data_IF_715395920334
#
_entry.id   IF_715395920334
#
_cell.length_a   1.000
_cell.length_b   1.000
_cell.length_c   1.000
_cell.angle_alpha   90.00
_cell.angle_beta   90.00
_cell.angle_gamma   90.00
#
_symmetry.space_group_name_H-M   'P 1'
#
loop_
_entity.id
_entity.type
_entity.pdbx_description
1 polymer ?
#
# COMPACT_ATOMS: atom_id res chain seq x y z
N UNK A 1 19.11 -28.00 2.06
CA UNK A 1 19.46 -26.66 0.87
C UNK A 1 17.81 -26.15 0.58
N UNK A 2 18.11 -24.61 0.67
CA UNK A 2 16.72 -23.84 0.62
C UNK A 2 16.15 -24.31 -0.80
N UNK A 3 15.19 -24.39 -1.43
CA UNK A 3 14.38 -24.48 -3.03
C UNK A 3 14.92 -23.12 -3.20
N UNK A 4 15.84 -23.25 -4.72
CA UNK A 4 16.46 -23.05 -5.63
C UNK A 4 15.22 -21.46 -5.86
N UNK A 5 13.74 -22.21 -6.03
CA UNK A 5 12.29 -20.98 -6.10
C UNK A 5 12.11 -20.11 -5.17
N UNK A 6 13.11 -20.39 -3.57
CA UNK A 6 12.72 -19.53 -2.95
C UNK A 6 13.62 -18.27 -2.58
N UNK A 7 15.06 -18.84 -2.89
CA UNK A 7 15.80 -17.64 -2.91
C UNK A 7 15.82 -16.53 -4.20
N UNK A 8 15.38 -17.28 -5.12
CA UNK A 8 14.64 -16.53 -6.36
C UNK A 8 13.71 -15.68 -6.22
N UNK A 9 12.65 -15.88 -5.30
CA UNK A 9 11.38 -15.26 -4.93
C UNK A 9 12.01 -14.31 -3.77
N UNK A 10 12.75 -14.62 -3.29
CA UNK A 10 13.12 -13.63 -2.23
C UNK A 10 13.52 -12.27 -3.01
N UNK A 11 15.01 -12.78 -3.76
CA UNK A 11 15.82 -12.12 -4.79
C UNK A 11 14.85 -11.15 -5.37
N UNK A 12 13.72 -11.49 -6.09
CA UNK A 12 13.01 -10.77 -7.02
C UNK A 12 11.75 -9.99 -6.00
N UNK A 13 11.22 -10.53 -5.07
CA UNK A 13 10.72 -9.99 -3.86
C UNK A 13 10.94 -8.85 -2.94
N UNK A 14 12.65 -8.93 -3.38
CA UNK A 14 13.11 -8.45 -1.64
C UNK A 14 12.86 -6.95 -1.44
N UNK A 15 12.89 -5.88 -2.13
CA UNK A 15 11.97 -4.71 -1.83
C UNK A 15 10.34 -4.55 -1.38
N UNK A 16 9.86 -5.73 -1.98
CA UNK A 16 8.05 -5.35 -1.56
C UNK A 16 8.11 -7.00 -0.35
N UNK A 17 9.03 -7.05 -0.03
CA UNK A 17 9.28 -7.69 1.24
C UNK A 17 9.43 -6.81 2.51
N UNK A 18 10.14 -5.93 2.03
CA UNK A 18 10.49 -4.66 3.08
C UNK A 18 9.13 -4.18 3.59
N UNK A 19 8.60 -4.56 4.51
CA UNK A 19 7.17 -4.38 4.60
C UNK A 19 7.26 -3.36 5.57
N UNK A 20 8.32 -2.93 6.76
CA UNK A 20 8.10 -1.53 7.31
C UNK A 20 8.02 -0.39 6.64
N UNK A 21 8.25 -0.50 5.35
CA UNK A 21 8.31 0.78 4.51
C UNK A 21 6.76 0.95 4.07
N UNK A 22 6.47 -0.05 3.52
CA UNK A 22 4.93 0.00 4.04
C UNK A 22 3.87 0.41 5.01
N UNK A 23 4.36 -0.24 5.78
CA UNK A 23 3.63 0.02 7.29
C UNK A 23 3.86 1.82 7.50
N UNK A 24 4.80 2.18 6.97
CA UNK A 24 4.93 3.74 7.70
C UNK A 24 4.70 4.34 6.11
N UNK A 25 4.23 4.20 4.89
CA UNK A 25 3.19 4.86 3.65
C UNK A 25 1.81 4.40 4.31
N UNK A 26 1.67 3.29 4.48
CA UNK A 26 -0.26 3.13 5.46
C UNK A 26 -0.27 3.65 6.53
N UNK A 27 1.13 4.36 7.46
CA UNK A 27 0.22 5.11 8.55
C UNK A 27 0.44 6.37 8.20
N UNK A 28 0.81 7.18 7.19
CA UNK A 28 1.21 8.45 6.44
C UNK A 28 -0.21 8.37 5.73
N UNK A 29 -0.55 7.74 4.99
CA UNK A 29 -2.14 8.32 4.29
C UNK A 29 -3.27 7.78 5.32
N UNK A 30 -3.10 7.15 5.87
CA UNK A 30 -3.79 7.50 7.53
C UNK A 30 -3.91 8.33 7.84
N UNK A 31 -3.33 8.90 8.28
CA UNK A 31 -2.78 10.38 8.73
C UNK A 31 -3.68 11.82 7.95
N UNK A 32 -2.97 11.46 6.96
CA UNK A 32 -3.17 12.56 5.87
C UNK A 32 -5.21 12.29 5.63
N UNK A 33 -5.27 11.66 5.70
CA UNK A 33 -6.81 11.02 5.67
C UNK A 33 -7.54 11.21 6.95
N UNK A 34 -7.27 11.26 7.71
CA UNK A 34 -7.69 11.55 9.53
C UNK A 34 -7.65 13.41 9.35
N UNK A 35 -6.32 14.04 8.67
CA UNK A 35 -6.76 15.40 9.02
C UNK A 35 -7.11 16.10 7.93
N UNK A 36 -7.52 15.38 6.64
CA UNK A 36 -8.24 15.59 5.56
C UNK A 36 -9.29 15.58 5.99
N UNK A 37 -9.98 14.72 6.58
CA UNK A 37 -11.42 14.31 7.44
C UNK A 37 -11.44 15.52 8.52
N UNK A 38 -10.64 15.84 9.16
CA UNK A 38 -10.95 17.10 10.15
C UNK A 38 -11.14 18.28 9.51
N UNK A 39 -10.62 18.63 8.66
CA UNK A 39 -10.36 19.67 7.89
C UNK A 39 -12.00 20.65 8.32
N UNK A 40 -11.98 21.58 8.74
CA UNK A 40 -12.79 23.12 7.84
C UNK A 40 -12.51 23.89 7.63
N UNK A 41 -13.30 24.37 6.36
CA UNK A 41 -13.27 25.91 5.86
C UNK A 41 -13.28 27.03 6.41
N UNK A 42 -12.76 28.13 6.36
CA UNK A 42 -11.31 28.09 5.63
C UNK A 42 -10.27 27.50 6.37
N UNK A 43 -9.10 26.70 5.62
CA UNK A 43 -7.95 26.21 5.84
C UNK A 43 -7.16 26.76 6.67
N UNK A 44 -6.62 26.63 8.18
CA UNK A 44 -6.04 27.32 9.39
C UNK A 44 -5.11 26.44 8.69
N UNK A 45 -3.82 27.81 9.20
CA UNK A 45 -2.02 27.77 8.59
C UNK A 45 -1.88 26.68 9.78
N UNK A 46 -2.50 26.65 10.89
CA UNK A 46 -2.18 25.42 11.60
C UNK A 46 -2.01 24.54 11.32
N UNK A 47 -3.30 24.00 10.86
CA UNK A 47 -3.92 22.60 10.01
C UNK A 47 -2.70 22.25 9.54
N UNK A 48 -2.44 23.16 8.12
CA UNK A 48 -1.24 23.15 7.15
C UNK A 48 0.52 22.51 8.07
N UNK A 49 0.32 23.41 8.86
CA UNK A 49 2.05 22.96 9.83
C UNK A 49 1.40 21.66 11.02
N UNK A 50 0.59 21.46 10.97
CA UNK A 50 0.29 19.50 11.82
C UNK A 50 0.85 18.77 10.32
N UNK A 51 -0.07 18.67 9.18
CA UNK A 51 0.45 18.28 8.45
C UNK A 51 1.76 17.83 7.76
N UNK A 52 2.70 19.46 7.75
CA UNK A 52 4.19 19.51 7.12
C UNK A 52 4.85 18.60 7.93
N UNK A 53 4.42 18.75 9.64
CA UNK A 53 5.18 17.98 10.72
C UNK A 53 4.91 16.69 10.76
N UNK A 54 3.71 15.86 10.56
CA UNK A 54 3.42 14.73 10.12
C UNK A 54 4.29 13.96 8.78
N UNK A 55 4.18 14.56 7.98
CA UNK A 55 4.90 14.39 6.67
C UNK A 55 6.80 14.14 6.84
N UNK A 56 6.92 15.19 8.04
CA UNK A 56 8.97 15.24 8.02
C UNK A 56 9.00 13.80 9.53
N UNK A 57 8.09 14.01 10.06
CA UNK A 57 8.41 13.07 11.27
C UNK A 57 8.70 11.28 10.39
N UNK A 58 7.21 11.30 9.85
CA UNK A 58 7.36 10.47 8.56
C UNK A 58 8.83 9.75 8.02
N UNK A 59 8.77 10.82 7.26
CA UNK A 59 10.09 10.39 6.34
C UNK A 59 11.08 10.49 7.18
N UNK A 60 11.38 11.20 8.38
CA UNK A 60 12.91 10.71 9.33
C UNK A 60 12.39 8.99 10.08
N UNK A 61 11.46 8.40 9.84
CA UNK A 61 10.96 7.38 10.64
C UNK A 61 11.48 6.24 9.07
N UNK A 62 10.94 6.90 8.17
CA UNK A 62 11.45 6.38 7.10
C UNK A 62 12.83 5.94 6.43
N UNK A 63 13.24 7.11 6.28
CA UNK A 63 15.10 7.28 6.51
C UNK A 63 15.43 6.16 7.42
N UNK A 64 15.54 6.13 8.57
CA UNK A 64 15.65 5.55 9.84
C UNK A 64 15.42 3.53 9.60
N UNK A 65 14.47 3.47 9.00
CA UNK A 65 14.08 2.48 8.46
C UNK A 65 14.59 1.85 6.83
N UNK A 66 15.09 2.61 6.59
CA UNK A 66 15.54 1.87 5.08
C UNK A 66 16.99 1.84 5.49
N UNK A 67 17.73 2.76 6.77
CA UNK A 67 19.16 2.13 7.26
C UNK A 67 18.91 1.30 7.97
N UNK A 68 17.84 0.68 8.64
CA UNK A 68 18.13 -0.53 9.62
C UNK A 68 17.62 -1.77 8.38
N UNK A 69 16.97 -1.80 7.07
CA UNK A 69 17.13 -2.59 6.13
C UNK A 69 18.79 -2.70 5.43
N UNK A 70 19.44 -1.46 5.09
CA UNK A 70 20.30 -1.27 4.98
C UNK A 70 21.53 -2.34 5.43
N UNK A 71 21.48 -2.14 6.72
CA UNK A 71 22.45 -2.86 7.73
C UNK A 71 22.42 -4.14 7.99
N UNK A 72 21.02 -4.74 8.17
CA UNK A 72 20.67 -5.91 8.56
C UNK A 72 20.20 -7.20 7.26
N UNK A 73 20.22 -6.79 6.30
CA UNK A 73 20.00 -7.86 4.93
C UNK A 73 20.58 -6.84 4.09
N UNK A 74 21.06 -5.84 3.65
CA UNK A 74 22.07 -5.73 2.02
C UNK A 74 20.93 -4.74 1.41
N UNK A 75 21.54 -4.99 0.28
CA UNK A 75 21.32 -4.25 -1.04
C UNK A 75 20.78 -5.03 -2.04
N UNK A 76 19.10 -5.81 -2.51
CA UNK A 76 19.34 -6.38 -3.78
C UNK A 76 18.90 -5.80 -4.86
N UNK A 77 20.12 -5.62 -5.82
CA UNK A 77 19.87 -4.58 -6.97
C UNK A 77 18.84 -5.12 -8.12
N UNK A 78 17.57 -5.01 -8.24
CA UNK A 78 16.57 -5.47 -9.46
C UNK A 78 17.16 -5.46 -10.95
N UNK A 79 17.09 -6.04 -11.48
CA UNK A 79 17.91 -5.72 -13.23
C UNK A 79 17.38 -4.86 -13.61
N UNK A 80 18.13 -3.93 -14.26
CA UNK A 80 17.52 -3.06 -15.22
C UNK A 80 16.45 -2.83 -16.24
N UNK A 81 15.82 -3.61 -16.63
CA UNK A 81 15.07 -4.36 -17.58
C UNK A 81 13.57 -4.46 -16.21
N UNK A 82 13.62 -5.30 -14.88
CA UNK A 82 12.53 -5.20 -14.11
C UNK A 82 12.17 -3.87 -13.87
N UNK A 83 13.30 -3.14 -13.42
CA UNK A 83 13.33 -1.65 -13.00
C UNK A 83 12.13 -0.49 -14.02
N UNK A 84 12.56 -1.42 -15.36
CA UNK A 84 12.11 -0.48 -16.41
C UNK A 84 10.75 -0.53 -16.25
N UNK A 85 10.33 -1.89 -16.16
CA UNK A 85 9.35 -2.73 -16.62
C UNK A 85 8.18 -1.66 -15.12
N UNK A 86 8.72 -2.08 -14.15
CA UNK A 86 7.97 -1.51 -12.25
C UNK A 86 7.62 -0.42 -12.71
N UNK A 87 8.49 0.82 -13.28
CA UNK A 87 8.87 2.27 -13.20
C UNK A 87 6.86 2.55 -14.57
N UNK A 88 7.42 1.64 -15.32
CA UNK A 88 6.27 1.69 -16.85
C UNK A 88 4.81 1.34 -16.19
N UNK A 89 4.55 0.74 -15.51
CA UNK A 89 3.02 -0.15 -14.60
C UNK A 89 3.42 1.32 -13.39
N UNK A 90 3.73 2.01 -12.63
CA UNK A 90 4.07 2.88 -12.01
C UNK A 90 3.36 4.33 -12.24
N UNK A 91 4.06 4.75 -13.70
CA UNK A 91 3.52 5.75 -14.26
C UNK A 91 1.99 5.47 -15.01
N UNK A 92 1.93 4.27 -15.48
CA UNK A 92 0.05 3.99 -15.90
C UNK A 92 -0.83 4.10 -14.86
N UNK A 93 -0.10 3.24 -13.32
CA UNK A 93 -0.79 3.31 -12.39
C UNK A 93 -1.38 4.56 -11.54
N UNK A 94 -0.25 5.54 -11.50
CA UNK A 94 -0.14 6.80 -11.34
C UNK A 94 -1.25 7.45 -12.09
N UNK A 95 -1.01 7.55 -13.57
CA UNK A 95 -1.91 8.13 -14.29
C UNK A 95 -3.48 7.99 -14.04
N UNK A 96 -3.52 6.47 -14.15
CA UNK A 96 -5.19 6.03 -14.30
C UNK A 96 -5.75 6.12 -12.18
N UNK A 97 -4.93 6.39 -11.08
CA UNK A 97 -5.54 6.99 -10.08
C UNK A 97 -5.76 8.36 -9.93
N UNK A 98 -4.54 9.34 -10.56
CA UNK A 98 -4.86 10.37 -10.52
C UNK A 98 -5.97 10.89 -11.52
N UNK A 99 -6.42 9.81 -12.68
CA UNK A 99 -7.82 10.26 -13.45
C UNK A 99 -8.76 10.30 -13.13
N UNK A 100 -8.87 8.50 -11.80
CA UNK A 100 -10.02 8.31 -11.13
C UNK A 100 -10.49 8.98 -10.04
N UNK A 101 -9.42 9.67 -9.01
CA UNK A 101 -9.71 10.18 -8.45
C UNK A 101 -10.42 11.67 -8.92
N UNK A 102 -9.86 12.16 -9.54
CA UNK A 102 -10.53 13.52 -10.65
C UNK A 102 -12.17 13.39 -10.88
N UNK A 103 -12.12 12.03 -11.74
CA UNK A 103 -13.82 11.69 -11.61
C UNK A 103 -14.26 12.13 -10.38
N UNK A 104 -13.88 11.13 -9.33
CA UNK A 104 -14.59 10.70 -8.47
C UNK A 104 -15.36 12.57 -7.24
N UNK A 105 -13.91 13.39 -7.55
CA UNK A 105 -14.53 14.19 -6.41
C UNK A 105 -15.09 15.10 -7.99
N UNK A 106 -15.23 15.16 -9.30
CA UNK A 106 -15.98 16.08 -10.20
C UNK A 106 -17.26 15.61 -10.39
N UNK A 107 -17.65 14.36 -10.48
CA UNK A 107 -18.63 14.12 -10.56
C UNK A 107 -19.73 13.36 -10.29
N UNK A 108 -19.07 13.17 -8.45
CA UNK A 108 -20.21 12.51 -7.58
C UNK A 108 -20.64 10.65 -7.99
N UNK A 109 -19.47 10.17 -8.58
CA UNK A 109 -19.62 8.88 -8.86
C UNK A 109 -20.97 7.89 -8.08
N UNK A 110 -21.30 6.88 -8.35
CA UNK A 110 -22.03 6.21 -7.69
C UNK A 110 -21.45 5.26 -7.47
N UNK A 111 -20.24 5.19 -7.23
CA UNK A 111 -19.08 4.28 -6.85
C UNK A 111 -17.70 4.90 -6.69
N UNK A 112 -16.76 3.92 -6.11
CA UNK A 112 -15.66 5.19 -6.18
C UNK A 112 -14.83 4.21 -7.25
N UNK A 113 -14.16 5.02 -8.57
CA UNK A 113 -13.18 4.98 -9.29
C UNK A 113 -12.24 4.68 -8.94
N UNK A 114 -11.41 5.64 -7.83
CA UNK A 114 -10.39 5.09 -7.58
C UNK A 114 -9.80 4.02 -6.51
N UNK A 115 -10.77 3.59 -5.62
CA UNK A 115 -10.98 2.22 -5.19
C UNK A 115 -11.25 1.26 -5.79
N UNK A 116 -12.06 1.47 -6.96
CA UNK A 116 -11.77 0.11 -8.43
C UNK A 116 -10.57 0.28 -9.12
N UNK A 117 -9.88 1.26 -9.29
CA UNK A 117 -8.26 1.17 -9.62
C UNK A 117 -7.03 0.84 -8.90
N UNK A 118 -7.23 1.21 -7.27
CA UNK A 118 -6.44 0.59 -6.31
C UNK A 118 -6.76 -1.13 -6.87
N UNK A 119 -8.08 -1.46 -6.12
CA UNK A 119 -8.60 -3.09 -6.45
C UNK A 119 -8.00 -3.92 -7.06
N UNK A 120 -8.18 -3.34 -8.33
CA UNK A 120 -7.63 -4.10 -10.05
C UNK A 120 -6.27 -4.02 -9.53
N UNK A 121 -5.50 -3.11 -9.26
CA UNK A 121 -4.15 -3.16 -8.83
C UNK A 121 -3.62 -4.11 -8.74
N UNK A 122 -4.01 -3.85 -6.94
CA UNK A 122 -3.52 -5.23 -6.29
C UNK A 122 -3.65 -6.34 -6.61
N UNK A 123 -5.06 -6.32 -7.24
CA UNK A 123 -5.53 -7.68 -7.90
C UNK A 123 -4.09 -8.05 -9.76
N UNK A 124 -3.97 -7.45 -10.48
CA UNK A 124 -3.12 -7.36 -11.10
C UNK A 124 -1.64 -7.58 -10.67
N UNK A 125 -1.33 -7.50 -9.31
CA UNK A 125 -0.05 -7.36 -8.58
C UNK A 125 -0.15 -8.69 -8.05
N UNK A 126 -1.14 -9.30 -7.99
CA UNK A 126 -1.51 -11.06 -6.93
C UNK A 126 -1.17 -11.56 -7.99
N UNK A 127 -1.63 -11.74 -9.36
CA UNK A 127 -1.37 -12.52 -10.26
C UNK A 127 -0.10 -12.53 -11.02
N UNK A 128 0.58 -11.61 -10.75
CA UNK A 128 1.71 -11.20 -11.10
C UNK A 128 2.70 -11.84 -10.57
N UNK A 129 2.44 -12.00 -9.30
CA UNK A 129 3.29 -12.11 -8.16
C UNK A 129 3.33 -13.80 -8.29
N UNK A 130 1.79 -14.60 -8.17
CA UNK A 130 1.56 -15.96 -8.36
C UNK A 130 2.38 -16.27 -9.91
N UNK A 131 2.13 -16.50 -10.50
CA UNK A 131 2.86 -16.18 -11.63
C UNK A 131 4.08 -16.10 -11.64
N UNK A 132 4.94 -15.36 -11.48
CA UNK A 132 6.32 -15.37 -11.25
C UNK A 132 6.78 -16.86 -9.94
N UNK A 133 6.29 -16.49 -8.80
CA UNK A 133 6.05 -17.55 -8.00
C UNK A 133 5.13 -18.42 -7.48
N UNK A 134 5.06 -20.06 -8.20
CA UNK A 134 3.74 -20.80 -7.50
C UNK A 134 4.21 -21.15 -6.44
N UNK A 135 3.48 -20.08 -5.65
CA UNK A 135 3.31 -20.60 -3.96
C UNK A 135 2.14 -19.95 -3.72
N UNK A 136 2.13 -20.64 -2.34
CA UNK A 136 1.05 -19.97 -1.64
C UNK A 136 1.17 -18.46 -0.71
N UNK A 137 2.29 -18.35 -0.77
CA UNK A 137 2.67 -16.99 0.17
C UNK A 137 2.10 -15.42 0.27
N UNK A 138 1.34 -15.34 -0.42
CA UNK A 138 0.40 -13.89 -0.84
C UNK A 138 -0.91 -13.83 -0.63
N UNK A 139 -1.89 -14.55 -0.08
CA UNK A 139 -3.41 -14.47 0.21
C UNK A 139 -3.85 -13.74 0.28
N UNK A 140 -3.05 -12.47 1.00
CA UNK A 140 -3.54 -10.84 1.64
C UNK A 140 -3.90 -10.35 0.17
N UNK A 141 -3.17 -10.36 -0.65
CA UNK A 141 -3.57 -9.70 -1.90
C UNK A 141 -5.05 -9.79 -2.40
N UNK A 142 -5.47 -10.64 -2.53
CA UNK A 142 -6.19 -11.39 -3.00
C UNK A 142 -7.40 -10.42 -2.33
N UNK A 143 -7.25 -10.80 -0.67
CA UNK A 143 -8.79 -10.49 0.28
C UNK A 143 -8.63 -8.79 -0.07
N UNK A 144 -6.99 -8.34 -0.17
CA UNK A 144 -7.50 -6.63 0.01
C UNK A 144 -7.84 -6.54 -1.36
N UNK A 145 -7.59 -6.73 -2.63
CA UNK A 145 -8.11 -6.75 -3.79
C UNK A 145 -9.99 -6.74 -3.91
N UNK A 146 -10.18 -7.65 -3.48
CA UNK A 146 -11.89 -7.98 -3.16
C UNK A 146 -12.38 -7.17 -2.35
N UNK A 147 -11.57 -6.80 -1.14
CA UNK A 147 -12.38 -6.12 -0.34
C UNK A 147 -12.68 -4.41 -1.20
N UNK A 148 -11.56 -3.81 -1.29
CA UNK A 148 -11.13 -2.28 -2.29
C UNK A 148 -12.80 -2.35 -3.43
N UNK A 149 -12.02 -3.74 -4.11
CA UNK A 149 -13.96 -3.71 -5.14
C UNK A 149 -14.89 -3.96 -4.56
N UNK A 150 -15.53 -4.58 -3.50
CA UNK A 150 -16.70 -4.71 -3.05
C UNK A 150 -16.82 -3.26 -2.17
N UNK A 151 -16.37 -2.34 -1.69
CA UNK A 151 -16.04 -1.44 -0.94
C UNK A 151 -17.06 -0.15 -2.17
N UNK A 152 -15.29 -0.80 -3.37
CA UNK A 152 -15.43 0.42 -4.18
C UNK A 152 -17.31 0.59 -4.43
N UNK A 153 -17.81 -0.60 -5.03
CA UNK A 153 -19.12 -0.72 -5.50
C UNK A 153 -19.86 -0.34 -4.64
N UNK A 154 -20.27 -0.79 -3.10
CA UNK A 154 -21.36 -0.29 -2.34
C UNK A 154 -22.27 0.65 -2.30
N UNK A 155 -21.75 1.83 -2.82
CA UNK A 155 -22.67 2.92 -3.04
C UNK A 155 -23.87 2.50 -4.21
N UNK A 156 -23.50 1.56 -5.22
CA UNK A 156 -24.58 1.50 -6.36
C UNK A 156 -25.31 0.04 -5.24
N UNK A 157 -25.03 -0.65 -4.16
CA UNK A 157 -26.01 -1.60 -3.64
C UNK A 157 -27.09 -0.83 -2.69
N UNK A 158 -27.03 0.97 -2.88
CA UNK A 158 -28.17 0.82 -2.29
C UNK A 158 -27.39 1.78 -0.87
N UNK A 159 -26.62 1.65 -0.76
CA UNK A 159 -25.53 1.90 0.80
C UNK A 159 -24.54 3.42 0.68
N UNK A 160 -25.33 4.38 -0.42
CA UNK A 160 -24.68 5.57 -0.26
C UNK A 160 -24.30 6.23 1.29
N UNK A 161 -22.83 6.24 1.43
CA UNK A 161 -22.73 6.85 2.58
C UNK A 161 -22.41 6.26 3.57
N UNK A 162 -22.23 4.71 3.84
CA UNK A 162 -22.15 4.02 5.10
C UNK A 162 -20.60 4.19 5.73
N UNK A 163 -19.97 4.89 5.05
CA UNK A 163 -18.68 5.80 5.61
C UNK A 163 -18.88 6.30 6.79
N UNK A 164 -20.20 7.26 6.57
CA UNK A 164 -20.49 8.32 7.98
C UNK A 164 -20.82 7.51 9.24
N UNK A 165 -21.21 6.14 9.00
CA UNK A 165 -21.30 5.85 9.99
C UNK A 165 -19.69 5.65 11.18
N UNK A 166 -19.03 5.93 10.36
CA UNK A 166 -17.35 5.41 11.14
C UNK A 166 -16.82 7.21 11.27
N UNK A 167 -17.79 8.27 11.10
CA UNK A 167 -17.25 9.28 11.29
C UNK A 167 -16.32 9.80 10.19
N UNK A 168 -16.93 9.32 8.99
CA UNK A 168 -15.47 10.06 7.64
C UNK A 168 -16.64 10.46 6.68
N UNK A 169 -16.47 11.71 6.12
CA UNK A 169 -16.90 12.70 5.55
C UNK A 169 -17.15 12.08 3.88
N UNK A 170 -16.25 11.64 3.27
CA UNK A 170 -16.18 11.08 1.93
C UNK A 170 -15.35 10.30 1.78
N UNK A 171 -16.16 9.48 0.57
CA UNK A 171 -15.97 7.81 0.15
C UNK A 171 -14.30 7.76 -0.01
N UNK A 172 -13.65 8.80 -0.73
CA UNK A 172 -12.30 8.74 -0.95
C UNK A 172 -11.54 8.16 0.15
N UNK A 173 -11.60 9.41 1.54
CA UNK A 173 -11.00 9.03 2.61
C UNK A 173 -11.15 8.00 3.27
N UNK A 174 -12.52 7.07 3.26
CA UNK A 174 -12.91 5.47 3.74
C UNK A 174 -12.07 4.80 2.58
N UNK A 175 -11.88 5.32 1.15
CA UNK A 175 -11.22 3.93 0.68
C UNK A 175 -9.44 4.25 0.96
N UNK A 176 -8.83 5.30 0.94
CA UNK A 176 -7.60 5.70 0.83
C UNK A 176 -7.22 5.19 2.36
N UNK A 177 -7.90 5.24 3.66
CA UNK A 177 -7.55 4.65 4.55
C UNK A 177 -8.07 3.39 4.64
N UNK A 178 -8.58 2.34 4.11
CA UNK A 178 -9.09 1.18 3.74
C UNK A 178 -7.89 0.83 3.36
N UNK A 179 -7.34 1.26 2.35
CA UNK A 179 -5.61 0.53 1.57
C UNK A 179 -4.46 1.12 2.65
N UNK A 180 -4.85 1.92 4.25
CA UNK A 180 -3.39 3.01 4.46
C UNK A 180 -3.17 1.25 5.45
N UNK A 181 -4.88 0.78 5.96
CA UNK A 181 -4.86 -0.17 7.03
C UNK A 181 -4.38 -1.42 6.01
N UNK A 182 -5.02 -1.74 5.11
CA UNK A 182 -4.25 -3.37 4.49
C UNK A 182 -2.92 -2.75 4.10
N UNK A 183 -2.25 -1.79 3.58
CA UNK A 183 -0.87 -1.72 3.53
C UNK A 183 -0.08 -2.10 5.17
N UNK A 184 -0.27 -1.48 5.96
CA UNK A 184 -0.14 -1.45 7.02
C UNK A 184 0.12 -2.86 8.01
N UNK A 185 -1.27 -3.89 7.21
CA UNK A 185 -0.99 -5.38 7.38
C UNK A 185 -0.29 -6.01 6.66
N UNK A 186 -0.51 -5.61 5.26
CA UNK A 186 0.63 -6.35 3.85
C UNK A 186 1.75 -6.18 4.50
N UNK A 187 2.38 -5.15 4.76
CA UNK A 187 3.99 -4.48 5.38
C UNK A 187 4.12 -5.38 6.78
N UNK A 188 3.51 -5.50 7.83
CA UNK A 188 3.59 -6.61 8.95
C UNK A 188 4.18 -8.05 8.65
N UNK A 189 3.31 -8.50 7.31
CA UNK A 189 3.36 -9.84 6.95
C UNK A 189 4.90 -9.96 6.26
N UNK A 190 4.81 -8.99 5.81
CA UNK A 190 6.06 -9.04 4.85
C UNK A 190 7.39 -8.89 5.30
N UNK A 191 7.67 -8.26 6.61
CA UNK A 191 8.38 -7.81 7.44
C UNK A 191 8.97 -9.21 7.51
N UNK A 192 7.46 -9.70 8.74
CA UNK A 192 7.65 -10.92 9.70
C UNK A 192 8.27 -12.24 9.08
N UNK A 193 7.77 -12.55 7.51
CA UNK A 193 8.37 -13.18 6.08
C UNK A 193 9.76 -12.77 6.09
N UNK A 194 10.10 -12.23 5.97
CA UNK A 194 11.59 -11.80 5.13
C UNK A 194 12.42 -12.12 6.77
N UNK A 195 12.42 -11.38 7.65
CA UNK A 195 12.64 -11.78 8.84
C UNK A 195 12.94 -13.16 9.26
N UNK A 196 12.06 -13.89 9.39
CA UNK A 196 12.06 -15.34 9.51
C UNK A 196 13.15 -16.34 8.41
N UNK A 197 12.42 -15.71 7.15
CA UNK A 197 13.53 -16.22 5.89
C UNK A 197 15.19 -16.15 6.21
N UNK A 198 15.32 -14.57 6.21
CA UNK A 198 16.82 -14.29 6.10
C UNK A 198 17.50 -14.16 7.80
N UNK A 199 16.91 -14.74 8.90
CA UNK A 199 17.42 -15.08 10.03
C UNK A 199 18.42 -16.35 10.07
N UNK A 200 19.40 -15.73 10.45
CA UNK A 200 20.72 -16.79 10.98
C UNK A 200 20.07 -17.74 11.67
N UNK A 201 18.98 -18.24 12.43
CA UNK A 201 19.00 -19.14 12.86
C UNK A 201 19.18 -20.69 12.45
N UNK A 202 20.03 -21.09 11.89
CA UNK A 202 20.42 -22.31 10.93
C UNK A 202 21.79 -22.54 10.97
N UNK A 203 22.64 -21.67 11.60
CA UNK A 203 24.19 -22.52 11.90
C UNK A 203 24.65 -22.85 12.73
N UNK A 204 23.81 -22.80 14.33
CA UNK A 204 24.15 -23.01 15.39
C UNK A 204 22.69 -23.46 16.60
N UNK A 205 22.41 -24.90 16.33
CA UNK A 205 22.64 -25.88 16.95
C UNK A 205 22.79 -26.89 16.08
#
# INVERSE_FOLDING_TARGET
MKDIKEIRFLATNFSNLQGLRMVIIGVLLILVCLWGNGLKYPISIKSVLVLLLEVLVILTIYYAVDRYYLRSFGQVKATPEIQRFELKISIIGGILSLIAFWLDVTYRLPFSLIGLVCGIGLLADYIRFTWMVKGRHLLYYPIGAVLLLVVSVFPLLGLPGWWHLIGIKGQVFAIAMLLGFFSIVAGIFGHIYLTRTLSPKAEEK
#
